data_IF_215670402417
#
_entry.id   IF_215670402417
#
_cell.length_a   1.000
_cell.length_b   1.000
_cell.length_c   1.000
_cell.angle_alpha   90.00
_cell.angle_beta   90.00
_cell.angle_gamma   90.00
#
_symmetry.space_group_name_H-M   'P 1'
#
loop_
_entity.id
_entity.type
_entity.pdbx_description
1 polymer ?
#
# COMPACT_ATOMS: atom_id res chain seq x y z
N UNK A 1 19.32 -6.99 -17.45
CA UNK A 1 19.72 -5.77 -16.39
C UNK A 1 21.03 -5.43 -16.46
N UNK A 2 21.83 -6.64 -16.73
CA UNK A 2 23.58 -6.51 -16.71
C UNK A 2 24.08 -5.34 -17.76
N UNK A 3 23.38 -5.55 -18.98
CA UNK A 3 23.60 -4.39 -20.05
C UNK A 3 23.44 -2.72 -19.79
N UNK A 4 21.99 -2.85 -18.67
CA UNK A 4 21.13 -1.41 -18.48
C UNK A 4 22.33 -0.96 -17.77
N UNK A 5 22.86 -1.53 -17.14
CA UNK A 5 23.93 -1.24 -15.31
C UNK A 5 25.48 -1.05 -15.81
N UNK A 6 25.71 -1.52 -17.11
CA UNK A 6 27.09 -1.46 -17.76
C UNK A 6 27.20 0.07 -18.39
N UNK A 7 26.65 0.44 -18.94
CA UNK A 7 26.17 1.91 -19.37
C UNK A 7 26.74 2.61 -18.84
N UNK A 8 25.80 2.45 -17.69
CA UNK A 8 25.78 3.87 -16.65
C UNK A 8 24.71 4.82 -17.02
N UNK A 9 25.46 5.53 -18.20
CA UNK A 9 24.30 6.96 -18.52
C UNK A 9 22.97 5.61 -19.62
N UNK A 10 21.66 6.13 -19.47
CA UNK A 10 20.39 5.94 -20.01
C UNK A 10 20.96 6.53 -21.47
N UNK A 11 21.44 7.66 -21.92
CA UNK A 11 21.48 8.01 -23.28
C UNK A 11 22.14 7.17 -24.14
N UNK A 12 22.94 6.57 -23.83
CA UNK A 12 23.60 4.88 -24.37
C UNK A 12 22.69 3.85 -24.73
N UNK A 13 21.49 3.74 -24.02
CA UNK A 13 20.72 2.47 -24.18
C UNK A 13 19.68 3.00 -25.34
N UNK A 14 20.09 3.66 -26.58
CA UNK A 14 18.90 3.94 -27.83
C UNK A 14 19.00 2.46 -28.73
N UNK A 15 20.02 1.38 -28.46
CA UNK A 15 20.10 0.43 -29.00
C UNK A 15 19.26 -1.05 -28.33
N UNK A 16 19.45 -0.88 -27.18
CA UNK A 16 18.70 -1.46 -26.68
C UNK A 16 17.28 -1.45 -26.36
N UNK A 17 17.10 -0.40 -26.50
CA UNK A 17 14.89 0.15 -26.78
C UNK A 17 15.02 -0.88 -27.74
N UNK A 18 15.58 -0.15 -29.24
CA UNK A 18 15.06 -1.10 -30.76
C UNK A 18 15.59 -2.46 -30.14
N UNK A 19 16.64 -3.31 -30.04
CA UNK A 19 16.38 -4.32 -30.06
C UNK A 19 15.14 -4.89 -29.16
N UNK A 20 14.64 -4.26 -28.01
CA UNK A 20 13.85 -4.44 -27.07
C UNK A 20 12.17 -4.12 -27.84
N UNK A 21 12.07 -3.67 -28.56
CA UNK A 21 10.52 -3.38 -29.28
C UNK A 21 10.83 -4.32 -30.88
N UNK A 22 11.67 -4.68 -31.07
CA UNK A 22 12.11 -5.55 -31.92
C UNK A 22 11.68 -6.83 -31.93
N UNK A 23 11.88 -7.41 -30.59
CA UNK A 23 11.93 -9.36 -29.98
C UNK A 23 10.26 -8.83 -29.48
N UNK A 24 9.75 -8.07 -29.28
CA UNK A 24 8.35 -7.54 -28.59
C UNK A 24 7.56 -7.61 -30.08
N UNK A 25 7.89 -7.37 -30.91
CA UNK A 25 7.34 -7.73 -32.58
C UNK A 25 7.32 -8.88 -32.75
N UNK A 26 8.34 -9.80 -32.86
CA UNK A 26 8.84 -10.81 -33.65
C UNK A 26 7.78 -11.87 -32.44
N UNK A 27 8.23 -11.54 -31.25
CA UNK A 27 6.71 -12.77 -29.97
C UNK A 27 5.67 -12.44 -30.29
N UNK A 28 5.13 -10.78 -31.00
CA UNK A 28 3.66 -10.89 -31.53
C UNK A 28 3.11 -11.68 -32.83
N UNK A 29 3.88 -10.92 -33.42
CA UNK A 29 3.96 -12.41 -34.77
C UNK A 29 4.29 -13.88 -34.64
N UNK A 30 5.09 -14.00 -33.92
CA UNK A 30 5.26 -15.90 -33.62
C UNK A 30 5.58 -15.95 -32.26
N UNK A 31 4.35 -16.17 -31.47
CA UNK A 31 4.29 -16.33 -30.11
C UNK A 31 4.50 -17.08 -29.67
N UNK A 32 5.07 -18.81 -30.58
CA UNK A 32 5.65 -19.68 -30.62
C UNK A 32 7.38 -19.83 -29.73
N UNK A 33 7.72 -18.43 -30.47
CA UNK A 33 9.09 -17.99 -29.47
C UNK A 33 9.02 -18.37 -27.91
N UNK A 34 7.96 -18.04 -27.71
CA UNK A 34 8.24 -18.11 -25.94
C UNK A 34 6.78 -19.01 -25.44
N UNK A 35 6.01 -19.61 -26.27
CA UNK A 35 4.88 -20.83 -25.19
C UNK A 35 5.07 -22.38 -26.16
N UNK A 36 6.44 -22.42 -27.15
CA UNK A 36 6.63 -23.41 -27.89
C UNK A 36 7.14 -24.72 -26.82
N UNK A 37 6.91 -25.87 -26.96
CA UNK A 37 8.10 -26.52 -26.18
C UNK A 37 9.05 -26.62 -25.90
N UNK A 38 9.94 -26.34 -27.40
CA UNK A 38 11.11 -26.48 -27.48
C UNK A 38 11.69 -24.68 -27.69
N UNK A 39 11.95 -23.69 -26.84
CA UNK A 39 12.39 -22.67 -26.73
C UNK A 39 13.94 -21.97 -27.06
N UNK A 40 13.76 -22.13 -28.17
CA UNK A 40 15.78 -21.08 -28.65
C UNK A 40 16.23 -19.85 -27.72
N UNK A 41 16.93 -19.83 -26.67
CA UNK A 41 17.57 -18.85 -25.87
C UNK A 41 17.84 -17.74 -26.76
N UNK A 42 18.69 -18.56 -28.10
CA UNK A 42 18.91 -16.91 -28.97
C UNK A 42 18.10 -15.94 -29.27
N UNK A 43 16.66 -16.48 -29.65
CA UNK A 43 15.75 -15.96 -30.25
C UNK A 43 14.68 -15.69 -29.10
N UNK A 44 14.41 -15.78 -27.96
CA UNK A 44 13.68 -15.37 -27.08
C UNK A 44 14.21 -14.56 -26.33
N UNK A 45 15.33 -14.50 -25.72
CA UNK A 45 16.08 -13.72 -25.26
C UNK A 45 16.30 -12.59 -25.61
N UNK A 46 16.32 -11.00 -25.00
CA UNK A 46 17.05 -9.93 -25.59
C UNK A 46 18.09 -9.73 -24.85
N UNK A 47 18.71 -10.26 -24.10
CA UNK A 47 20.06 -10.66 -24.03
C UNK A 47 20.69 -11.81 -23.23
N UNK A 48 21.92 -11.80 -23.97
CA UNK A 48 22.61 -13.23 -23.80
C UNK A 48 22.34 -14.90 -25.14
N UNK A 49 22.83 -15.48 -24.88
CA UNK A 49 23.09 -16.64 -25.76
C UNK A 49 22.58 -18.06 -25.19
N UNK A 50 22.65 -17.86 -23.64
CA UNK A 50 21.65 -18.91 -22.91
C UNK A 50 20.92 -18.74 -21.55
N UNK A 51 19.89 -19.73 -21.23
CA UNK A 51 19.07 -19.19 -20.10
C UNK A 51 19.44 -19.54 -18.88
N UNK A 52 19.48 -18.25 -18.00
CA UNK A 52 19.66 -18.89 -16.69
C UNK A 52 19.04 -20.00 -15.57
N UNK A 53 19.30 -20.43 -14.90
CA UNK A 53 18.63 -21.05 -13.86
C UNK A 53 17.02 -20.75 -13.74
N UNK A 54 17.17 -19.71 -13.19
CA UNK A 54 15.88 -19.05 -12.86
C UNK A 54 14.75 -19.02 -14.09
N UNK A 55 15.35 -18.53 -15.34
CA UNK A 55 14.74 -18.43 -16.59
C UNK A 55 14.03 -19.40 -17.12
N UNK A 56 15.28 -21.05 -16.70
CA UNK A 56 14.54 -22.26 -17.26
C UNK A 56 13.43 -22.59 -16.28
N UNK A 57 13.56 -22.27 -14.86
CA UNK A 57 12.44 -22.65 -14.12
C UNK A 57 10.86 -21.68 -14.63
N UNK A 58 11.05 -20.71 -14.90
CA UNK A 58 9.79 -19.71 -15.34
C UNK A 58 9.64 -20.42 -16.17
N UNK A 59 9.90 -20.59 -17.48
CA UNK A 59 9.84 -21.34 -18.70
C UNK A 59 9.10 -23.05 -18.26
N UNK A 60 9.90 -23.45 -17.69
CA UNK A 60 9.23 -24.53 -16.66
C UNK A 60 7.51 -25.01 -16.26
N UNK A 61 7.73 -23.62 -15.58
CA UNK A 61 6.63 -23.68 -15.06
C UNK A 61 4.84 -23.00 -15.93
N UNK A 62 5.39 -22.02 -16.85
CA UNK A 62 4.95 -21.44 -18.11
C UNK A 62 4.22 -22.72 -19.05
N UNK A 63 5.18 -23.56 -18.70
CA UNK A 63 4.71 -24.65 -20.08
C UNK A 63 3.65 -25.85 -19.65
N UNK A 64 3.76 -25.95 -18.19
CA UNK A 64 2.77 -26.47 -17.58
C UNK A 64 1.40 -26.19 -17.48
N UNK A 65 1.50 -24.98 -17.32
CA UNK A 65 0.00 -24.04 -17.13
C UNK A 65 -0.46 -23.44 -18.49
N UNK A 66 0.19 -23.71 -19.83
CA UNK A 66 0.10 -23.40 -21.46
C UNK A 66 -0.95 -24.48 -21.81
N UNK A 67 -1.39 -25.51 -21.48
CA UNK A 67 -2.21 -26.17 -22.03
C UNK A 67 -3.57 -26.22 -20.99
N UNK A 68 -3.53 -25.73 -20.01
CA UNK A 68 -4.59 -25.55 -19.51
C UNK A 68 -5.36 -23.89 -19.71
N UNK A 69 -4.55 -23.26 -19.84
CA UNK A 69 -4.96 -21.82 -20.47
C UNK A 69 -5.12 -21.35 -22.00
N UNK A 70 -6.54 -21.63 -22.15
CA UNK A 70 -7.37 -21.91 -23.57
C UNK A 70 -6.71 -20.58 -24.55
N UNK A 71 -6.77 -18.97 -23.61
CA UNK A 71 -6.73 -17.82 -24.30
C UNK A 71 -5.22 -17.41 -24.08
N UNK A 72 -4.31 -18.07 -23.13
CA UNK A 72 -2.77 -17.94 -22.99
C UNK A 72 -2.18 -16.76 -24.09
N UNK A 73 -2.23 -17.34 -25.66
CA UNK A 73 -1.76 -16.89 -26.74
C UNK A 73 -2.49 -15.35 -26.84
N UNK A 74 -3.66 -15.10 -27.22
CA UNK A 74 -4.40 -14.06 -27.18
C UNK A 74 -3.98 -13.16 -26.01
N UNK A 75 -3.85 -13.45 -24.87
CA UNK A 75 -3.45 -12.61 -23.36
C UNK A 75 -2.13 -12.16 -23.57
N UNK A 76 -1.27 -13.01 -24.30
CA UNK A 76 0.24 -12.56 -24.22
C UNK A 76 0.39 -11.73 -25.56
N UNK A 77 -0.39 -11.53 -26.85
CA UNK A 77 -0.36 -10.68 -27.99
C UNK A 77 -0.69 -9.35 -27.43
N UNK A 78 -2.38 -9.54 -27.12
CA UNK A 78 -2.51 -8.11 -26.09
C UNK A 78 -1.84 -7.56 -24.99
N UNK A 79 -1.28 -7.97 -24.21
CA UNK A 79 0.09 -7.52 -23.33
C UNK A 79 0.90 -6.79 -24.10
N UNK A 80 1.63 -7.28 -25.15
CA UNK A 80 2.90 -7.07 -26.04
C UNK A 80 2.44 -6.17 -26.76
N UNK A 81 1.35 -6.43 -27.46
CA UNK A 81 0.72 -5.32 -28.41
C UNK A 81 0.52 -4.00 -27.62
N UNK A 82 -0.05 -3.66 -26.14
CA UNK A 82 0.36 -2.63 -25.45
C UNK A 82 1.32 -2.30 -24.24
N UNK A 83 1.93 -2.62 -24.26
CA UNK A 83 3.67 -2.77 -23.92
C UNK A 83 4.38 -2.32 -24.81
N UNK A 84 4.29 -3.25 -26.08
CA UNK A 84 4.96 -2.34 -27.23
C UNK A 84 4.89 -0.82 -27.71
N UNK A 85 3.06 -0.19 -27.65
CA UNK A 85 2.86 1.38 -27.94
C UNK A 85 3.41 1.80 -26.94
N UNK A 86 3.59 1.64 -25.72
CA UNK A 86 3.64 2.37 -24.48
C UNK A 86 5.63 2.64 -24.95
N UNK A 87 6.33 1.66 -24.86
CA UNK A 87 7.43 1.68 -24.98
C UNK A 87 8.23 2.71 -26.19
N UNK A 88 7.63 2.79 -27.12
CA UNK A 88 7.17 3.54 -28.36
C UNK A 88 7.61 4.71 -28.08
N UNK A 89 6.48 5.32 -26.88
CA UNK A 89 6.27 6.59 -27.00
C UNK A 89 7.57 7.07 -25.95
N UNK A 90 8.16 6.04 -24.75
CA UNK A 90 8.74 6.26 -24.26
C UNK A 90 10.14 6.41 -24.68
N UNK A 91 10.50 5.77 -25.91
CA UNK A 91 11.91 5.66 -26.11
C UNK A 91 11.85 6.24 -27.82
N UNK A 92 10.57 7.66 -27.62
CA UNK A 92 10.52 8.12 -29.15
C UNK A 92 11.51 9.23 -29.40
N UNK A 93 12.83 9.79 -28.17
CA UNK A 93 13.33 10.55 -28.08
C UNK A 93 14.94 9.93 -29.07
N UNK A 94 14.96 8.42 -28.39
CA UNK A 94 15.96 7.48 -28.79
C UNK A 94 15.91 7.08 -30.24
N UNK A 95 15.03 7.31 -31.01
CA UNK A 95 14.81 6.62 -32.23
C UNK A 95 15.06 7.36 -32.86
N UNK A 96 15.88 7.26 -34.58
CA UNK A 96 15.98 8.27 -35.57
C UNK A 96 15.47 9.50 -35.72
N UNK A 97 16.46 10.35 -35.70
CA UNK A 97 15.86 11.84 -35.92
C UNK A 97 15.02 12.19 -34.45
N UNK A 98 14.90 11.64 -33.59
CA UNK A 98 14.58 11.93 -31.90
C UNK A 98 16.53 12.74 -31.29
N UNK A 99 15.47 14.29 -30.58
CA UNK A 99 16.30 14.72 -29.93
C UNK A 99 17.91 13.89 -29.31
N UNK A 100 17.79 12.52 -28.76
CA UNK A 100 18.87 11.93 -27.41
C UNK A 100 19.64 11.22 -28.76
N UNK A 101 18.75 10.51 -30.18
CA UNK A 101 19.74 9.87 -31.40
C UNK A 101 20.67 11.31 -31.74
N UNK A 102 20.39 12.40 -31.87
CA UNK A 102 21.11 13.58 -32.76
C UNK A 102 21.95 13.91 -31.49
N UNK A 103 22.05 13.93 -30.36
CA UNK A 103 23.26 14.53 -29.45
C UNK A 103 24.46 13.69 -30.09
N UNK A 104 25.59 14.66 -29.83
CA UNK A 104 26.46 14.19 -30.19
C UNK A 104 27.30 13.28 -29.09
N UNK A 105 28.15 12.61 -29.24
CA UNK A 105 29.00 11.23 -27.98
C UNK A 105 29.45 12.66 -27.27
N UNK A 106 30.21 13.75 -27.18
CA UNK A 106 30.35 14.46 -26.16
C UNK A 106 29.19 15.28 -25.41
N UNK A 107 28.46 15.56 -26.04
CA UNK A 107 26.95 15.90 -25.25
C UNK A 107 26.27 14.92 -24.54
N UNK A 108 26.20 13.76 -25.18
CA UNK A 108 26.10 12.20 -24.39
C UNK A 108 26.82 11.92 -22.68
N UNK A 109 28.20 12.28 -22.83
CA UNK A 109 29.55 12.28 -21.90
C UNK A 109 29.36 13.34 -21.06
N UNK A 110 29.04 14.39 -21.28
CA UNK A 110 28.55 15.30 -20.53
C UNK A 110 27.72 15.41 -19.70
N UNK A 111 25.71 14.87 -20.20
CA UNK A 111 25.19 14.58 -20.03
C UNK A 111 25.05 13.41 -19.09
N UNK A 112 25.51 13.22 -17.87
CA UNK A 112 25.10 12.09 -17.26
C UNK A 112 23.91 12.29 -16.66
N UNK A 113 22.88 10.56 -17.03
CA UNK A 113 21.78 10.73 -16.53
C UNK A 113 21.42 8.96 -16.01
N UNK A 114 21.94 8.84 -14.82
CA UNK A 114 22.11 7.68 -14.37
C UNK A 114 21.04 6.27 -14.94
N UNK A 115 21.15 4.87 -15.65
CA UNK A 115 20.75 4.06 -16.35
C UNK A 115 19.38 3.40 -15.65
N UNK A 116 19.84 3.61 -14.51
CA UNK A 116 18.41 3.04 -13.08
C UNK A 116 17.90 3.96 -12.37
N UNK A 117 16.60 4.09 -11.90
CA UNK A 117 16.39 5.28 -10.95
C UNK A 117 16.68 4.19 -9.59
N UNK A 118 17.36 3.10 -9.46
CA UNK A 118 17.84 2.61 -8.51
C UNK A 118 18.48 3.46 -7.21
N UNK A 119 18.83 4.34 -7.23
CA UNK A 119 19.85 6.04 -7.28
C UNK A 119 19.02 6.57 -6.42
N UNK A 120 17.71 7.13 -6.92
CA UNK A 120 16.66 8.07 -7.06
C UNK A 120 15.28 6.86 -5.94
N UNK A 121 15.26 5.65 -5.96
CA UNK A 121 14.65 4.97 -5.31
C UNK A 121 15.30 4.86 -3.70
N UNK A 122 15.97 4.51 -3.67
CA UNK A 122 17.28 4.82 -2.48
C UNK A 122 17.82 5.84 -1.86
N UNK A 123 17.82 7.01 -2.29
CA UNK A 123 17.31 8.32 -1.86
C UNK A 123 15.75 8.28 -1.05
N UNK A 124 15.27 7.84 -2.02
CA UNK A 124 13.37 7.99 -1.50
C UNK A 124 13.18 7.06 -0.39
N UNK A 125 14.05 6.11 -0.47
CA UNK A 125 14.12 4.93 0.84
C UNK A 125 14.50 5.61 1.94
N UNK A 126 15.68 6.14 1.99
CA UNK A 126 16.46 7.22 3.37
C UNK A 126 15.52 8.05 3.46
N UNK A 127 14.84 8.87 2.67
CA UNK A 127 13.27 9.99 3.28
C UNK A 127 12.92 9.08 4.08
N UNK A 128 12.50 8.03 3.89
CA UNK A 128 11.26 7.70 4.52
C UNK A 128 11.45 6.89 6.31
N UNK A 129 13.11 6.21 5.59
CA UNK A 129 13.71 6.01 7.11
C UNK A 129 14.00 6.93 7.85
N UNK A 130 14.02 8.44 7.53
CA UNK A 130 14.65 9.42 8.60
C UNK A 130 13.34 10.39 8.86
N UNK A 131 12.24 9.75 8.56
CA UNK A 131 10.97 10.66 8.26
C UNK A 131 10.43 9.74 9.85
N UNK A 132 10.73 8.41 9.22
CA UNK A 132 10.45 7.58 10.53
C UNK A 132 11.10 7.88 12.30
N UNK A 133 12.40 8.11 11.97
CA UNK A 133 13.52 7.99 13.10
C UNK A 133 13.20 9.58 13.51
N UNK A 134 12.94 10.72 12.50
CA UNK A 134 12.82 12.27 12.70
C UNK A 134 11.34 12.59 12.20
N UNK A 135 10.19 12.43 12.37
CA UNK A 135 9.22 12.92 12.15
C UNK A 135 8.84 14.42 11.86
N UNK A 136 9.63 14.91 12.80
CA UNK A 136 9.35 16.75 13.03
C UNK A 136 10.44 17.55 12.27
N UNK A 137 11.25 16.26 11.46
CA UNK A 137 12.45 16.78 10.32
C UNK A 137 11.78 17.27 9.66
N UNK A 138 12.38 18.64 8.78
CA UNK A 138 12.27 19.23 7.29
C UNK A 138 12.88 18.48 6.43
N UNK A 139 12.23 17.99 5.30
CA UNK A 139 12.67 18.00 3.79
C UNK A 139 14.02 18.69 3.68
N UNK A 140 14.01 20.14 3.92
CA UNK A 140 15.71 21.10 3.70
C UNK A 140 16.71 20.51 4.77
N UNK A 141 16.41 20.03 6.08
CA UNK A 141 17.19 19.66 6.70
C UNK A 141 17.17 18.17 6.88
N UNK A 142 16.61 17.53 6.00
CA UNK A 142 17.02 16.10 5.47
C UNK A 142 18.29 15.84 4.22
N UNK A 143 17.55 16.97 3.27
CA UNK A 143 18.90 17.40 1.89
C UNK A 143 20.11 17.90 2.24
N UNK A 144 19.84 18.64 3.43
CA UNK A 144 21.29 19.28 4.02
C UNK A 144 22.34 18.17 4.62
N UNK A 145 20.98 17.48 5.37
CA UNK A 145 22.24 16.59 6.24
C UNK A 145 23.08 15.29 4.95
N UNK A 146 22.21 14.85 4.32
CA UNK A 146 22.42 13.99 2.69
C UNK A 146 23.40 14.20 2.42
N UNK A 147 23.79 15.84 2.02
CA UNK A 147 24.33 16.48 1.18
C UNK A 147 26.29 16.67 1.99
N UNK A 148 25.24 17.07 3.67
CA UNK A 148 27.05 16.94 4.01
C UNK A 148 27.38 15.52 4.45
N UNK A 149 26.59 14.56 4.34
CA UNK A 149 27.39 13.39 4.33
C UNK A 149 27.95 12.73 2.93
N UNK A 150 27.26 13.03 1.99
CA UNK A 150 27.85 12.81 0.51
C UNK A 150 28.19 13.53 -0.38
N UNK A 151 28.54 14.71 0.07
CA UNK A 151 29.55 15.63 -1.06
C UNK A 151 30.62 15.92 0.01
N UNK A 152 31.45 15.40 0.93
CA UNK A 152 32.49 14.97 1.44
C UNK A 152 32.83 16.24 2.65
N UNK A 153 31.35 17.09 2.71
CA UNK A 153 30.98 18.83 3.50
C UNK A 153 32.35 18.34 4.57
N UNK A 154 31.79 17.34 5.30
CA UNK A 154 32.19 16.82 6.49
C UNK A 154 33.67 17.18 6.63
N UNK A 155 34.41 16.44 5.59
CA UNK A 155 35.89 16.64 5.53
C UNK A 155 36.35 18.07 5.23
N UNK A 156 35.70 18.27 4.28
CA UNK A 156 35.85 20.25 3.99
C UNK A 156 35.81 20.38 4.87
N UNK A 157 34.35 20.64 6.16
CA UNK A 157 34.40 21.26 7.04
C UNK A 157 35.75 21.30 8.32
N UNK A 158 35.86 20.29 8.22
CA UNK A 158 36.93 19.72 9.32
C UNK A 158 38.22 20.12 8.87
N UNK A 159 38.70 20.01 7.72
CA UNK A 159 39.97 20.46 7.12
C UNK A 159 40.17 21.56 7.12
N UNK A 160 39.41 22.97 6.48
CA UNK A 160 39.00 24.04 6.22
C UNK A 160 38.42 25.03 7.00
N UNK A 161 37.78 24.59 7.75
CA UNK A 161 36.98 25.62 8.67
C UNK A 161 37.37 25.12 10.04
N UNK A 162 38.80 25.43 10.15
CA UNK A 162 39.41 25.48 11.99
C UNK A 162 39.59 26.75 12.34
N UNK A 163 39.53 28.11 11.45
CA UNK A 163 39.14 29.02 11.94
C UNK A 163 38.46 29.54 12.80
N UNK A 164 38.76 30.63 13.92
CA UNK A 164 37.81 31.18 14.73
C UNK A 164 36.78 32.00 13.20
N UNK A 165 37.59 32.78 12.30
CA UNK A 165 36.94 33.89 11.69
C UNK A 165 35.51 33.10 10.54
N UNK A 166 35.86 32.04 10.35
CA UNK A 166 35.64 30.82 9.14
C UNK A 166 34.10 30.85 9.97
N UNK A 167 34.25 30.08 11.53
CA UNK A 167 32.96 30.11 12.19
C UNK A 167 32.36 31.02 12.05
N UNK A 168 32.71 32.03 12.45
CA UNK A 168 32.14 33.62 12.56
C UNK A 168 30.95 33.63 11.10
N UNK A 169 31.92 33.67 10.04
CA UNK A 169 31.22 33.79 9.00
C UNK A 169 29.74 32.73 8.85
N UNK A 170 30.12 31.49 8.80
CA UNK A 170 29.02 30.31 8.41
C UNK A 170 27.98 31.17 9.40
N UNK A 171 28.08 31.12 11.11
CA UNK A 171 27.04 31.66 11.58
C UNK A 171 26.26 33.14 11.07
N UNK A 172 26.94 34.14 10.36
CA UNK A 172 26.52 35.02 10.29
C UNK A 172 25.66 34.58 8.81
N UNK A 173 26.15 33.94 7.99
CA UNK A 173 25.37 33.44 6.79
C UNK A 173 24.16 32.59 7.49
N UNK A 174 24.33 31.98 7.94
CA UNK A 174 23.12 30.68 8.84
C UNK A 174 22.51 31.65 9.13
N UNK A 175 22.57 32.76 10.09
CA UNK A 175 21.62 33.83 10.80
C UNK A 175 20.72 34.70 9.82
N UNK A 176 21.78 35.13 8.78
CA UNK A 176 20.87 36.03 7.40
C UNK A 176 19.74 34.86 6.53
N UNK A 177 20.06 33.43 6.43
CA UNK A 177 18.83 32.55 5.90
C UNK A 177 17.90 32.25 6.48
N UNK A 178 18.02 32.49 8.42
CA UNK A 178 17.22 32.41 8.87
C UNK A 178 16.11 33.70 8.77
N UNK A 179 16.76 34.46 9.18
CA UNK A 179 15.88 35.40 8.72
C UNK A 179 15.28 36.03 7.55
N UNK A 180 15.66 35.34 6.30
CA UNK A 180 14.99 35.50 5.33
C UNK A 180 13.49 34.37 4.98
N UNK A 181 13.18 34.08 6.83
CA UNK A 181 11.89 33.46 6.48
C UNK A 181 11.30 32.14 5.53
N UNK A 182 11.79 31.99 4.91
CA UNK A 182 11.30 30.54 3.89
C UNK A 182 11.14 29.83 4.53
N UNK A 183 11.87 29.24 5.84
CA UNK A 183 11.74 28.15 6.66
C UNK A 183 10.38 28.00 7.25
N UNK A 184 10.45 29.09 8.02
CA UNK A 184 9.35 29.85 8.72
C UNK A 184 7.98 29.89 8.36
N UNK A 185 8.26 30.18 6.67
CA UNK A 185 6.64 29.82 6.37
C UNK A 185 5.88 28.78 5.85
N UNK A 186 7.13 27.76 5.08
CA UNK A 186 6.83 26.09 5.45
C UNK A 186 6.47 25.48 6.81
N UNK A 187 7.34 26.01 7.78
CA UNK A 187 6.53 25.59 9.15
C UNK A 187 5.19 25.78 9.62
N UNK A 188 4.88 27.33 9.41
CA UNK A 188 3.01 27.56 9.35
C UNK A 188 2.29 27.28 8.67
N UNK A 189 2.62 26.65 7.16
CA UNK A 189 1.58 26.09 6.45
C UNK A 189 1.48 24.69 6.93
N UNK A 190 2.57 23.56 7.70
CA UNK A 190 2.66 22.18 8.16
C UNK A 190 1.88 22.58 9.41
N UNK A 191 1.65 23.43 10.17
CA UNK A 191 0.94 23.86 11.21
C UNK A 191 -0.37 24.28 10.91
N UNK A 192 -0.63 24.37 9.48
CA UNK A 192 -2.70 24.74 9.68
C UNK A 192 -2.79 23.62 9.34
N UNK A 193 -1.88 23.03 8.19
CA UNK A 193 -2.48 21.58 7.66
C UNK A 193 -2.66 20.59 9.04
N UNK A 194 -1.31 20.24 9.62
CA UNK A 194 -1.84 19.70 11.13
C UNK A 194 -3.08 20.08 11.60
N UNK A 195 -3.39 21.29 11.47
CA UNK A 195 -4.41 21.63 12.45
C UNK A 195 -5.94 21.53 11.67
N UNK A 196 -5.91 21.40 10.18
CA UNK A 196 -7.18 20.65 9.74
C UNK A 196 -7.07 19.84 9.77
N UNK A 197 -6.33 18.46 9.80
CA UNK A 197 -5.99 17.12 9.91
C UNK A 197 -6.69 17.01 11.08
N UNK A 198 -6.21 17.34 12.33
CA UNK A 198 -6.94 17.00 13.28
C UNK A 198 -8.62 17.85 13.65
N UNK A 199 -8.83 18.98 13.20
CA UNK A 199 -10.47 19.13 13.19
C UNK A 199 -10.87 18.09 12.32
N UNK A 200 -10.57 17.39 11.07
CA UNK A 200 -11.35 16.57 10.39
C UNK A 200 -11.63 15.08 11.15
N UNK A 201 -10.06 14.89 11.74
CA UNK A 201 -10.68 13.45 13.00
C UNK A 201 -11.13 13.67 13.78
N UNK A 202 -11.60 14.73 14.73
CA UNK A 202 -12.43 15.02 15.23
C UNK A 202 -13.80 14.76 14.88
N UNK A 203 -14.00 15.50 14.03
CA UNK A 203 -15.43 15.42 13.08
C UNK A 203 -15.59 13.74 13.12
N UNK A 204 -14.82 12.82 12.32
CA UNK A 204 -15.20 11.87 11.70
C UNK A 204 -14.65 11.00 13.05
N UNK A 205 -14.25 11.01 14.79
CA UNK A 205 -14.38 10.24 15.40
C UNK A 205 -15.85 10.42 16.20
N UNK A 206 -16.43 11.95 16.31
CA UNK A 206 -17.55 12.32 16.73
C UNK A 206 -19.49 11.01 15.76
N UNK A 207 -18.95 11.55 14.35
CA UNK A 207 -19.45 10.82 13.32
C UNK A 207 -19.71 9.09 13.59
N UNK A 208 -18.22 8.80 14.12
CA UNK A 208 -17.92 7.21 14.18
C UNK A 208 -18.79 7.20 15.76
N UNK A 209 -18.36 7.88 16.87
CA UNK A 209 -19.28 7.65 17.93
C UNK A 209 -20.82 7.72 18.25
N UNK A 210 -21.09 8.33 17.16
CA UNK A 210 -22.85 8.93 16.89
C UNK A 210 -22.96 7.15 16.18
N UNK A 211 -22.55 7.42 15.07
CA UNK A 211 -23.37 5.87 14.87
C UNK A 211 -23.00 4.52 15.19
N UNK A 212 -21.86 4.29 16.31
CA UNK A 212 -22.11 3.39 17.01
C UNK A 212 -22.86 3.81 18.06
N UNK A 213 -23.42 4.67 18.95
CA UNK A 213 -24.04 4.66 19.41
C UNK A 213 -25.92 4.79 18.80
N UNK A 214 -25.90 4.80 17.83
CA UNK A 214 -26.91 4.45 16.94
C UNK A 214 -27.42 3.07 16.44
N UNK A 215 -26.17 2.32 16.14
CA UNK A 215 -26.34 0.85 15.89
C UNK A 215 -26.49 0.15 17.59
N UNK A 216 -26.12 0.55 18.60
CA UNK A 216 -26.23 -0.05 20.00
C UNK A 216 -27.40 0.09 20.26
N UNK A 217 -28.56 1.59 19.98
CA UNK A 217 -29.85 1.86 20.38
C UNK A 217 -30.66 0.91 19.47
N UNK A 218 -29.90 0.12 18.19
CA UNK A 218 -30.66 -0.21 17.26
C UNK A 218 -30.77 -1.91 18.01
N UNK A 219 -29.70 -2.06 18.45
CA UNK A 219 -29.37 -3.25 18.62
C UNK A 219 -30.42 -3.57 20.38
N UNK A 220 -30.14 -2.60 21.05
CA UNK A 220 -31.38 -2.85 22.23
C UNK A 220 -32.73 -2.46 21.65
N UNK A 221 -33.44 -1.72 20.85
CA UNK A 221 -34.57 -1.67 20.53
C UNK A 221 -34.69 -3.21 19.91
N UNK A 222 -34.17 -3.98 18.98
CA UNK A 222 -34.10 -5.42 18.59
C UNK A 222 -34.31 -6.42 19.82
N UNK A 223 -33.23 -6.08 20.53
CA UNK A 223 -33.87 -7.08 21.51
C UNK A 223 -34.74 -7.19 22.74
N UNK A 224 -35.55 -5.79 22.72
CA UNK A 224 -36.73 -5.84 23.41
C UNK A 224 -38.02 -6.25 22.42
N UNK A 225 -37.93 -6.21 21.14
CA UNK A 225 -38.88 -6.77 19.95
C UNK A 225 -38.55 -8.27 19.60
N UNK A 226 -37.52 -9.03 20.01
CA UNK A 226 -37.43 -10.13 19.43
C UNK A 226 -38.56 -11.18 19.20
N UNK A 227 -38.37 -11.93 18.14
CA UNK A 227 -39.20 -12.69 17.33
C UNK A 227 -38.78 -13.65 17.72
N UNK A 228 -38.79 -14.94 18.82
CA UNK A 228 -38.21 -15.89 18.77
C UNK A 228 -39.44 -16.93 18.15
N UNK A 229 -40.51 -16.91 17.68
CA UNK A 229 -41.52 -18.06 17.22
C UNK A 229 -41.41 -18.18 16.22
N UNK A 230 -40.88 -19.21 15.55
CA UNK A 230 -40.47 -19.85 14.03
C UNK A 230 -41.97 -19.19 12.88
N UNK A 231 -43.09 -19.53 13.45
CA UNK A 231 -44.58 -18.61 12.95
C UNK A 231 -44.42 -17.22 12.40
N UNK A 232 -43.91 -17.18 13.82
CA UNK A 232 -43.83 -15.04 13.23
C UNK A 232 -42.13 -14.84 12.94
N UNK A 233 -41.43 -15.37 12.54
CA UNK A 233 -40.28 -15.38 11.78
C UNK A 233 -40.50 -14.95 10.26
N UNK A 234 -41.33 -16.12 9.92
CA UNK A 234 -42.13 -16.38 8.77
C UNK A 234 -43.19 -15.08 8.07
N UNK A 235 -43.73 -14.78 8.89
CA UNK A 235 -44.17 -13.73 8.91
C UNK A 235 -43.45 -12.02 8.56
N UNK A 236 -42.39 -12.14 8.87
CA UNK A 236 -41.59 -10.84 9.07
C UNK A 236 -41.12 -10.46 7.70
N UNK A 237 -40.96 -9.07 7.29
CA UNK A 237 -40.57 -8.48 6.17
C UNK A 237 -39.08 -8.38 6.26
N UNK A 238 -38.24 -8.33 4.79
CA UNK A 238 -36.84 -8.69 4.47
C UNK A 238 -36.08 -7.39 6.12
N UNK A 239 -36.47 -6.28 5.99
CA UNK A 239 -36.23 -5.26 7.20
C UNK A 239 -36.22 -5.62 8.63
N UNK A 240 -37.12 -6.55 9.05
CA UNK A 240 -37.21 -7.31 10.53
C UNK A 240 -36.39 -8.22 10.29
N UNK A 241 -36.27 -9.00 9.41
CA UNK A 241 -35.48 -10.48 9.03
C UNK A 241 -33.70 -9.61 9.27
N UNK A 242 -33.48 -8.43 8.55
CA UNK A 242 -31.97 -8.05 8.52
C UNK A 242 -31.53 -7.49 9.94
N UNK A 243 -32.77 -6.82 10.91
CA UNK A 243 -32.68 -6.19 12.13
C UNK A 243 -31.89 -7.85 13.02
N UNK A 244 -33.03 -8.45 12.82
CA UNK A 244 -32.87 -9.87 14.19
C UNK A 244 -31.44 -10.37 14.06
N UNK A 245 -31.23 -10.66 12.04
CA UNK A 245 -30.38 -11.68 11.94
C UNK A 245 -28.88 -10.76 11.92
N UNK A 246 -29.01 -9.16 12.19
CA UNK A 246 -27.56 -7.94 12.88
C UNK A 246 -27.23 -8.19 14.44
N UNK A 247 -28.73 -8.74 15.03
CA UNK A 247 -28.65 -8.78 16.36
C UNK A 247 -27.88 -10.53 16.94
N UNK A 248 -28.69 -11.18 16.69
CA UNK A 248 -27.88 -12.62 16.90
C UNK A 248 -26.40 -12.89 16.40
N UNK A 249 -26.27 -12.15 15.18
CA UNK A 249 -24.91 -11.95 14.65
C UNK A 249 -23.65 -11.13 15.85
N UNK A 250 -24.46 -10.63 16.40
CA UNK A 250 -23.37 -9.39 17.41
C UNK A 250 -23.60 -10.49 18.96
N UNK A 251 -24.32 -10.94 18.95
CA UNK A 251 -24.76 -11.95 20.20
C UNK A 251 -23.65 -13.44 20.25
N UNK A 252 -23.32 -13.73 18.99
CA UNK A 252 -22.80 -14.78 18.25
C UNK A 252 -21.02 -14.57 19.06
N UNK A 253 -20.59 -13.32 17.90
CA UNK A 253 -19.59 -12.79 18.16
C UNK A 253 -19.09 -12.34 19.32
N UNK A 254 -20.05 -12.11 20.50
CA UNK A 254 -19.55 -11.74 22.46
C UNK A 254 -19.68 -13.20 22.62
N UNK A 255 -20.06 -14.25 22.42
CA UNK A 255 -19.84 -15.62 22.66
C UNK A 255 -19.04 -16.84 21.90
N UNK A 256 -18.20 -16.00 20.89
CA UNK A 256 -17.31 -16.58 20.44
C UNK A 256 -17.59 -18.60 19.81
N UNK A 257 -19.14 -18.05 19.24
CA UNK A 257 -19.41 -19.28 19.03
C UNK A 257 -18.66 -19.66 17.28
N UNK A 258 -18.50 -21.32 17.48
CA UNK A 258 -17.62 -21.69 16.22
C UNK A 258 -18.93 -21.07 15.06
N UNK A 259 -20.20 -21.31 14.98
CA UNK A 259 -20.34 -21.18 13.95
C UNK A 259 -20.67 -19.34 13.84
N UNK A 260 -20.53 -18.53 12.10
CA UNK A 260 -20.80 -17.76 12.14
C UNK A 260 -22.52 -17.11 10.98
N UNK A 261 -23.33 -16.19 12.04
CA UNK A 261 -24.02 -15.80 10.29
C UNK A 261 -23.54 -15.02 9.64
N UNK A 262 -24.16 -15.74 8.07
CA UNK A 262 -22.94 -15.07 6.95
C UNK A 262 -23.42 -13.53 6.74
N UNK A 263 -23.12 -13.10 5.75
CA UNK A 263 -23.42 -11.35 5.71
C UNK A 263 -24.22 -11.36 5.08
N UNK A 264 -25.07 -10.13 5.40
CA UNK A 264 -26.44 -10.15 4.41
C UNK A 264 -26.47 -9.88 3.33
N UNK A 265 -25.70 -9.46 2.45
CA UNK A 265 -25.20 -8.97 1.33
C UNK A 265 -25.48 -10.36 0.17
N UNK A 266 -26.46 -10.45 -0.22
CA UNK A 266 -26.66 -11.47 -1.58
C UNK A 266 -27.35 -12.37 -0.61
N UNK A 267 -28.17 -12.59 0.42
CA UNK A 267 -29.15 -14.00 1.15
C UNK A 267 -30.75 -13.09 0.37
N UNK A 268 -31.24 -14.18 -0.13
CA UNK A 268 -32.71 -14.06 -0.46
C UNK A 268 -33.45 -14.18 0.66
N UNK A 269 -34.62 -13.79 0.44
CA UNK A 269 -35.69 -13.94 2.02
C UNK A 269 -35.54 -15.22 2.13
N UNK A 270 -36.04 -16.33 1.59
CA UNK A 270 -36.11 -17.48 2.18
C UNK A 270 -34.65 -18.12 2.76
N UNK A 271 -33.70 -18.18 2.44
CA UNK A 271 -32.33 -17.79 3.05
C UNK A 271 -32.06 -17.49 4.43
N UNK A 272 -32.36 -15.83 4.48
CA UNK A 272 -32.83 -15.03 5.47
C UNK A 272 -33.51 -15.75 6.55
N UNK A 273 -34.73 -16.02 6.26
CA UNK A 273 -35.27 -16.94 7.49
C UNK A 273 -34.72 -18.03 7.97
N UNK A 274 -34.48 -18.84 6.66
CA UNK A 274 -33.68 -20.58 7.55
C UNK A 274 -32.35 -20.11 8.78
N UNK A 275 -31.58 -18.95 7.54
CA UNK A 275 -30.34 -18.64 9.09
C UNK A 275 -31.26 -18.18 10.21
N UNK A 276 -31.87 -17.14 10.01
CA UNK A 276 -32.69 -16.72 11.31
C UNK A 276 -33.23 -17.82 12.29
N UNK A 277 -34.11 -18.85 11.78
CA UNK A 277 -34.55 -19.78 12.48
C UNK A 277 -33.59 -20.50 13.48
N UNK A 278 -32.08 -20.96 12.51
CA UNK A 278 -30.81 -21.92 12.70
C UNK A 278 -30.40 -21.00 14.10
N UNK A 279 -30.57 -19.40 13.90
CA UNK A 279 -29.71 -18.62 14.82
C UNK A 279 -30.63 -18.23 16.31
N UNK A 280 -32.22 -18.21 16.25
CA UNK A 280 -33.00 -18.60 17.46
C UNK A 280 -33.18 -19.77 17.82
N UNK A 281 -32.71 -20.72 17.24
CA UNK A 281 -32.88 -22.54 17.74
C UNK A 281 -31.69 -22.20 18.57
N UNK A 282 -30.51 -21.67 18.25
CA UNK A 282 -29.11 -21.93 19.03
C UNK A 282 -28.95 -20.91 20.13
N UNK A 283 -29.78 -19.59 20.16
CA UNK A 283 -29.84 -18.75 21.03
C UNK A 283 -30.63 -19.16 22.30
N UNK A 284 -31.96 -19.95 21.59
CA UNK A 284 -32.69 -20.95 22.81
C UNK A 284 -32.24 -21.86 23.37
N UNK A 285 -31.11 -22.56 23.05
CA UNK A 285 -30.53 -23.56 23.26
C UNK A 285 -29.42 -22.81 24.97
N UNK A 286 -28.81 -21.81 24.24
CA UNK A 286 -27.87 -21.40 25.25
C UNK A 286 -28.75 -20.68 26.38
N UNK A 287 -29.57 -20.06 26.33
CA UNK A 287 -30.62 -19.45 26.98
C UNK A 287 -31.33 -20.41 28.09
N UNK A 288 -31.57 -21.55 27.51
CA UNK A 288 -31.91 -22.65 28.34
C UNK A 288 -30.79 -23.57 28.88
N UNK A 289 -29.64 -23.42 28.41
CA UNK A 289 -28.63 -23.59 29.44
C UNK A 289 -28.05 -22.91 30.31
N UNK A 290 -28.24 -21.55 30.19
CA UNK A 290 -27.73 -20.49 31.03
C UNK A 290 -28.52 -20.45 32.46
N UNK A 291 -30.06 -20.74 32.09
CA UNK A 291 -30.91 -20.80 33.17
C UNK A 291 -31.17 -22.20 34.52
N UNK A 292 -30.21 -23.23 33.65
CA UNK A 292 -30.36 -23.96 34.46
C UNK A 292 -28.68 -23.89 35.31
N UNK A 293 -28.42 -23.17 35.23
CA UNK A 293 -27.01 -23.37 36.02
C UNK A 293 -27.20 -21.87 36.93
N UNK A 294 -28.08 -21.29 37.64
CA UNK A 294 -28.20 -20.29 38.60
C UNK A 294 -28.67 -21.22 39.49
N UNK A 295 -28.83 -22.00 39.80
CA UNK A 295 -29.53 -22.73 40.90
C UNK A 295 -28.61 -23.49 41.77
N UNK A 296 -27.31 -23.19 41.85
CA UNK A 296 -26.08 -23.59 42.56
C UNK A 296 -25.12 -23.27 42.61
N UNK A 297 -25.18 -22.04 43.19
CA UNK A 297 -23.68 -21.34 44.06
C UNK A 297 -23.48 -20.13 44.50
N UNK A 298 -23.55 -20.03 45.71
CA UNK A 298 -23.07 -19.01 46.64
C UNK A 298 -21.76 -18.74 46.66
N UNK A 299 -21.56 -17.56 46.46
CA UNK A 299 -20.03 -16.99 47.10
C UNK A 299 -18.93 -17.01 46.46
N UNK A 300 -18.13 -16.18 45.64
CA UNK A 300 -17.17 -15.19 46.01
C UNK A 300 -16.43 -14.21 45.34
N UNK A 301 -16.28 -13.06 45.66
CA UNK A 301 -14.59 -11.68 45.58
C UNK A 301 -14.12 -12.15 43.93
N UNK A 302 -14.12 -10.74 44.04
CA UNK A 302 -13.33 -10.03 43.40
C UNK A 302 -12.67 -9.84 41.68
N UNK A 303 -13.03 -8.53 41.15
CA UNK A 303 -11.58 -7.60 40.68
C UNK A 303 -12.94 -6.73 39.45
N UNK A 304 -13.02 -5.80 40.82
CA UNK A 304 -12.93 -4.08 39.94
C UNK A 304 -11.55 -4.01 39.24
N UNK A 305 -11.20 -3.88 37.86
CA UNK A 305 -10.09 -3.46 37.68
C UNK A 305 -10.76 -1.90 37.19
N UNK A 306 -10.33 -1.06 37.48
CA UNK A 306 -10.79 0.67 36.69
C UNK A 306 -9.23 0.54 36.08
N UNK A 307 -9.24 1.07 34.75
CA UNK A 307 -8.69 1.44 34.14
C UNK A 307 -8.82 2.88 33.65
N UNK A 308 -8.20 3.52 34.84
CA UNK A 308 -8.47 5.28 34.36
C UNK A 308 -7.02 5.53 33.87
N UNK A 309 -7.09 5.84 33.09
CA UNK A 309 -5.74 6.53 32.41
C UNK A 309 -6.25 8.06 32.41
N UNK A 310 -5.28 8.44 33.09
CA UNK A 310 -4.89 9.97 32.64
C UNK A 310 -4.27 10.46 31.93
N UNK A 311 -5.52 12.01 31.80
CA UNK A 311 -4.78 12.37 30.54
C UNK A 311 -4.89 13.55 31.20
N UNK A 312 -4.12 14.21 31.71
CA UNK A 312 -4.21 15.65 32.12
C UNK A 312 -2.56 16.33 32.18
N UNK A 313 -2.01 17.26 31.40
CA UNK A 313 -1.00 17.97 31.79
C UNK A 313 0.37 17.71 31.30
N UNK A 314 0.33 18.39 29.96
CA UNK A 314 1.22 18.43 29.02
C UNK A 314 1.56 19.69 28.43
N UNK A 315 1.35 20.68 29.00
CA UNK A 315 1.07 22.22 28.67
C UNK A 315 2.41 23.01 29.28
N UNK A 316 3.71 22.60 28.94
CA UNK A 316 4.74 23.53 29.10
C UNK A 316 5.67 23.03 28.08
N UNK A 317 5.91 24.13 26.64
CA UNK A 317 7.32 24.16 26.35
C UNK A 317 6.89 25.39 25.49
#
# INVERSE_FOLDING_TARGET
MAHVRTHGNILLLGPFFLQKLDLMQQVIDEPALWLSASINPKTALLEGDEFTEWTTMVIAAVHRLVPTLPHVIGALIAFLKGTKATFQRFTKEFHEGGDIAQMSDNEKENLFVASTNDLNEGALGKVRLSKRARPNQTLLSHNSRQLYQNNGTADFAQSKLQSHADQLFVRKVARQQQVSGRSRKIRERHIEHKKHRVLENRRWLVKRAEAERNRLAQLEATRKALVLDNSEIDKLKVPGLDKQLRFHREEEKKRNSSERIPALTGLNKERKQEELKKAVSRWLTYVGEAMDVDSDEDLSDSAVTQVAMDFSDCDEL
#
